data_IF_257529508851
#
_entry.id   IF_257529508851
#
_cell.length_a   1.000
_cell.length_b   1.000
_cell.length_c   1.000
_cell.angle_alpha   90.00
_cell.angle_beta   90.00
_cell.angle_gamma   90.00
#
_symmetry.space_group_name_H-M   'P 1'
#
loop_
_entity.id
_entity.type
_entity.pdbx_description
1 polymer ?
#
# COMPACT_ATOMS: atom_id res chain seq x y z
N UNK A 1 15.88 -5.22 -15.59
CA UNK A 1 16.24 -4.41 -14.33
C UNK A 1 16.54 -5.73 -13.04
N UNK A 2 17.42 -5.53 -12.54
CA UNK A 2 17.74 -6.70 -11.43
C UNK A 2 16.75 -6.44 -10.20
N UNK A 3 16.31 -7.76 -10.03
CA UNK A 3 15.04 -7.22 -8.68
C UNK A 3 15.48 -6.87 -7.39
N UNK A 4 16.74 -6.64 -7.51
CA UNK A 4 17.34 -5.57 -6.22
C UNK A 4 16.93 -4.13 -6.44
N UNK A 5 16.75 -3.89 -7.77
CA UNK A 5 16.60 -2.40 -7.79
C UNK A 5 14.92 -2.13 -7.99
N UNK A 6 14.24 -3.18 -7.87
CA UNK A 6 12.75 -2.81 -7.61
C UNK A 6 12.02 -1.93 -6.60
N UNK A 7 11.50 -0.81 -7.11
CA UNK A 7 10.88 -0.17 -6.25
C UNK A 7 9.13 -0.32 -5.85
N UNK A 8 8.86 0.24 -4.70
CA UNK A 8 7.22 -0.35 -4.41
C UNK A 8 6.68 1.34 -3.79
N UNK A 9 5.87 1.78 -4.41
CA UNK A 9 4.74 2.58 -2.93
C UNK A 9 4.31 2.11 -1.93
N UNK A 10 4.93 2.13 -0.88
CA UNK A 10 3.79 2.32 0.60
C UNK A 10 3.53 3.75 0.96
N UNK A 11 2.04 3.86 1.08
CA UNK A 11 1.45 5.11 2.02
C UNK A 11 0.84 4.73 3.23
N UNK A 12 1.52 5.95 4.39
CA UNK A 12 0.35 5.32 6.17
C UNK A 12 -0.76 6.03 5.54
N UNK A 13 -1.89 5.65 5.29
CA UNK A 13 -3.08 6.38 5.89
C UNK A 13 -3.57 7.19 7.07
N UNK A 14 -4.46 8.16 7.10
CA UNK A 14 -4.63 9.34 8.15
C UNK A 14 -4.63 7.93 9.45
N UNK A 15 -5.62 7.23 9.31
CA UNK A 15 -5.59 6.09 10.57
C UNK A 15 -4.40 5.56 11.04
N UNK A 16 -3.26 5.53 9.92
CA UNK A 16 -1.61 5.18 10.67
C UNK A 16 -1.33 5.78 11.37
N UNK A 17 -1.28 7.41 10.62
CA UNK A 17 -0.74 8.62 10.96
C UNK A 17 -1.33 9.37 12.52
N UNK A 18 -3.10 9.08 12.57
CA UNK A 18 -3.68 9.94 14.13
C UNK A 18 -3.03 8.44 14.87
N UNK A 19 -2.99 7.47 14.61
CA UNK A 19 -2.36 6.46 16.02
C UNK A 19 -0.76 6.29 16.53
N UNK A 20 -0.37 7.09 15.66
CA UNK A 20 1.19 7.25 16.36
C UNK A 20 1.91 5.80 15.71
N UNK A 21 1.31 5.58 14.71
CA UNK A 21 1.90 3.88 14.10
C UNK A 21 2.89 4.10 13.04
N UNK A 22 3.68 5.21 12.44
CA UNK A 22 4.50 5.92 11.23
C UNK A 22 6.01 5.29 11.52
N UNK A 23 6.34 4.99 13.38
CA UNK A 23 8.01 4.84 13.37
C UNK A 23 8.07 3.14 13.36
N UNK A 24 6.68 2.26 13.77
CA UNK A 24 6.72 0.71 13.79
C UNK A 24 6.29 0.44 12.28
N UNK A 25 5.69 1.00 11.23
CA UNK A 25 5.30 0.70 10.10
C UNK A 25 6.78 0.86 9.52
N UNK A 26 7.55 1.91 9.41
CA UNK A 26 8.88 2.00 8.58
C UNK A 26 9.59 1.09 9.10
N UNK A 27 9.91 0.84 10.47
CA UNK A 27 10.97 -0.07 11.00
C UNK A 27 10.00 -1.88 10.61
N UNK A 28 8.99 -1.77 10.18
CA UNK A 28 8.55 -3.40 9.57
C UNK A 28 9.23 -3.77 8.14
N UNK A 29 9.64 -2.34 7.46
CA UNK A 29 10.31 -2.78 5.93
C UNK A 29 11.55 -2.38 6.23
N UNK A 30 12.51 -1.40 6.90
CA UNK A 30 13.57 -1.40 7.43
C UNK A 30 14.06 -2.84 7.77
N UNK A 31 13.38 -3.27 8.91
CA UNK A 31 13.85 -5.06 9.08
C UNK A 31 14.03 -5.85 8.76
N UNK A 32 13.09 -5.79 7.59
CA UNK A 32 13.59 -6.65 6.01
C UNK A 32 15.03 -6.28 5.20
N UNK A 33 15.71 -5.26 5.67
CA UNK A 33 16.41 -4.83 4.27
C UNK A 33 15.68 -4.00 3.28
N UNK A 34 14.53 -3.84 3.36
CA UNK A 34 13.95 -2.99 2.72
C UNK A 34 14.77 -1.36 2.46
N UNK A 35 15.26 -0.44 1.41
CA UNK A 35 16.28 0.73 1.43
C UNK A 35 14.84 1.47 1.42
N UNK A 36 14.97 2.92 2.58
CA UNK A 36 13.62 4.05 2.09
C UNK A 36 14.40 4.62 1.25
N UNK A 37 14.29 5.05 -0.24
CA UNK A 37 14.48 6.33 -0.87
C UNK A 37 13.69 7.40 -1.31
N UNK A 38 12.55 7.75 -1.18
CA UNK A 38 11.87 8.92 -0.26
C UNK A 38 10.45 8.52 0.14
N UNK A 39 10.55 9.85 0.95
CA UNK A 39 9.50 10.18 1.87
C UNK A 39 9.10 11.42 1.97
N UNK A 40 7.49 11.78 1.90
CA UNK A 40 6.97 12.56 2.23
C UNK A 40 5.61 12.75 3.19
N UNK A 41 5.61 13.36 3.89
CA UNK A 41 3.94 13.52 4.45
C UNK A 41 2.97 14.87 3.83
N UNK A 42 1.96 14.69 3.61
CA UNK A 42 1.12 15.40 2.98
C UNK A 42 -0.63 15.06 3.13
N UNK A 43 -1.24 16.04 3.03
CA UNK A 43 -3.00 16.00 2.70
C UNK A 43 -3.23 16.03 1.39
N UNK A 44 -3.33 14.77 0.93
CA UNK A 44 -3.56 14.72 -0.85
C UNK A 44 -5.29 15.26 -1.11
N UNK A 45 -4.75 16.13 -2.22
CA UNK A 45 -6.53 16.40 -2.55
C UNK A 45 -7.56 15.40 -2.87
N UNK A 46 -8.78 15.62 -3.32
CA UNK A 46 -9.72 14.68 -3.83
C UNK A 46 -9.36 14.16 -4.94
N UNK A 47 -8.71 15.05 -5.83
CA UNK A 47 -8.28 14.74 -7.69
C UNK A 47 -7.09 13.93 -7.71
N UNK A 48 -6.03 14.23 -6.28
CA UNK A 48 -4.83 13.41 -6.50
C UNK A 48 -5.43 11.87 -6.07
N UNK A 49 -6.34 11.38 -5.25
CA UNK A 49 -6.13 10.51 -4.47
C UNK A 49 -7.75 9.78 -5.77
N UNK A 50 -8.28 10.37 -6.37
CA UNK A 50 -9.20 9.55 -7.75
C UNK A 50 -8.02 9.32 -8.23
N UNK A 51 -7.21 9.74 -9.11
CA UNK A 51 -6.20 9.89 -9.80
C UNK A 51 -5.27 8.66 -9.61
N UNK A 52 -4.97 8.40 -8.20
CA UNK A 52 -4.05 7.11 -7.86
C UNK A 52 -4.89 5.68 -8.07
N UNK A 53 -6.02 6.11 -7.78
CA UNK A 53 -6.93 4.43 -8.03
C UNK A 53 -7.29 4.47 -9.34
N UNK A 54 -7.10 5.03 -10.12
CA UNK A 54 -7.30 5.10 -11.92
C UNK A 54 -6.52 5.35 -12.00
N UNK A 55 -5.50 5.27 -11.95
CA UNK A 55 -4.07 5.01 -12.92
C UNK A 55 -4.55 3.69 -14.07
N UNK A 56 -4.57 2.56 -13.70
CA UNK A 56 -5.10 1.51 -14.04
C UNK A 56 -6.42 1.85 -14.74
N UNK A 57 -6.88 1.98 -16.36
CA UNK A 57 -8.00 1.81 -16.85
C UNK A 57 -8.68 1.01 -16.21
N UNK A 58 -8.33 -0.27 -16.03
CA UNK A 58 -9.71 -1.72 -16.08
C UNK A 58 -9.88 -1.35 -14.35
N UNK A 59 -8.71 -0.73 -13.39
CA UNK A 59 -9.24 -0.57 -12.22
C UNK A 59 -10.96 -0.75 -11.83
N UNK A 60 -11.46 0.31 -12.13
CA UNK A 60 -12.82 0.79 -12.03
C UNK A 60 -13.60 -0.91 -12.04
N UNK A 61 -13.55 -1.46 -13.22
CA UNK A 61 -14.48 -2.42 -13.49
C UNK A 61 -13.71 -3.82 -12.69
N UNK A 62 -12.22 -3.73 -12.79
CA UNK A 62 -11.96 -5.11 -11.98
C UNK A 62 -12.34 -5.28 -10.22
N UNK A 63 -12.50 -3.96 -9.88
CA UNK A 63 -12.21 -4.20 -8.24
C UNK A 63 -13.69 -3.88 -8.08
N UNK A 64 -15.13 -3.39 -8.98
CA UNK A 64 -16.33 -3.64 -9.16
C UNK A 64 -16.36 -5.11 -9.00
N UNK A 65 -16.24 -5.79 -10.33
CA UNK A 65 -16.37 -7.59 -10.37
C UNK A 65 -15.69 -8.11 -9.33
N UNK A 66 -14.59 -8.02 -8.46
CA UNK A 66 -14.11 -8.60 -7.28
C UNK A 66 -14.61 -8.25 -5.97
N UNK A 67 -15.76 -7.16 -6.16
CA UNK A 67 -16.40 -6.81 -5.01
C UNK A 67 -17.77 -7.69 -4.85
N UNK A 68 -18.54 -7.05 -6.25
CA UNK A 68 -19.55 -8.21 -6.36
C UNK A 68 -19.42 -9.86 -6.00
N UNK A 69 -18.32 -10.15 -6.49
CA UNK A 69 -18.17 -11.40 -6.15
C UNK A 69 -17.69 -11.79 -4.38
N UNK A 70 -17.37 -10.64 -4.41
CA UNK A 70 -17.00 -10.88 -2.68
C UNK A 70 -18.64 -11.33 -1.61
N UNK A 71 -19.30 -10.58 -2.29
CA UNK A 71 -20.89 -10.25 -1.60
C UNK A 71 -21.15 -11.70 -1.85
N UNK A 72 -21.46 -12.19 -3.33
CA UNK A 72 -22.02 -13.19 -3.38
C UNK A 72 -21.33 -14.63 -2.75
N UNK A 73 -19.82 -14.54 -2.69
CA UNK A 73 -18.57 -15.73 -2.02
C UNK A 73 -19.59 -16.04 -0.29
N UNK A 74 -20.02 -14.79 -0.11
CA UNK A 74 -20.50 -14.35 1.60
C UNK A 74 -22.02 -14.87 1.44
N UNK A 75 -22.83 -15.20 0.61
CA UNK A 75 -24.42 -15.26 0.81
C UNK A 75 -24.78 -14.14 0.77
N UNK A 76 -24.65 -12.57 0.26
CA UNK A 76 -25.16 -11.72 0.32
C UNK A 76 -25.50 -11.10 -1.08
N UNK A 77 -26.47 -10.53 -1.12
CA UNK A 77 -27.04 -9.87 -2.16
C UNK A 77 -26.58 -8.37 -2.47
N UNK A 78 -25.68 -8.19 -3.30
CA UNK A 78 -24.90 -6.77 -3.59
C UNK A 78 -26.40 -5.75 -4.08
N UNK A 79 -26.27 -4.73 -3.19
CA UNK A 79 -27.12 -3.44 -4.15
C UNK A 79 -27.41 -2.77 -5.17
N UNK A 80 -26.07 -3.36 -6.31
CA UNK A 80 -26.25 -3.62 -7.80
C UNK A 80 -24.81 -4.49 -7.95
N UNK A 81 -25.23 -4.90 -9.48
CA UNK A 81 -24.60 -5.53 -9.84
C UNK A 81 -24.06 -4.96 -10.99
N UNK A 82 -23.82 -3.49 -11.33
CA UNK A 82 -23.02 -2.42 -12.10
C UNK A 82 -21.73 -2.64 -11.94
N UNK A 83 -20.68 -2.96 -12.23
CA UNK A 83 -19.75 -2.49 -11.20
C UNK A 83 -18.91 -1.47 -11.27
N UNK A 84 -19.39 -0.67 -12.48
CA UNK A 84 -18.95 1.24 -12.17
C UNK A 84 -19.78 1.69 -10.81
N UNK A 85 -20.58 1.04 -10.55
CA UNK A 85 -22.50 1.68 -9.55
C UNK A 85 -21.29 1.00 -8.40
N UNK A 86 -21.07 -0.16 -8.26
CA UNK A 86 -19.83 -0.75 -7.33
C UNK A 86 -18.58 0.25 -6.81
N UNK A 87 -17.90 0.68 -8.08
CA UNK A 87 -16.72 1.22 -7.68
C UNK A 87 -16.69 2.68 -8.00
N UNK A 88 -17.83 3.40 -8.05
CA UNK A 88 -18.07 4.71 -7.44
C UNK A 88 -17.84 4.94 -6.20
N UNK A 89 -19.00 4.20 -5.39
CA UNK A 89 -18.79 4.06 -4.14
C UNK A 89 -17.98 3.47 -3.51
N UNK A 90 -16.60 2.52 -3.94
CA UNK A 90 -15.90 2.52 -3.27
C UNK A 90 -15.25 3.39 -3.36
N UNK A 91 -14.53 4.23 -4.31
CA UNK A 91 -13.90 5.30 -5.12
C UNK A 91 -13.78 6.71 -3.87
N UNK A 92 -15.31 6.76 -3.90
CA UNK A 92 -16.04 8.21 -2.80
C UNK A 92 -15.26 8.01 -1.21
N UNK A 93 -15.56 6.38 -0.92
CA UNK A 93 -15.30 5.85 0.74
C UNK A 93 -13.37 6.35 0.62
N UNK A 94 -12.96 5.94 -0.39
CA UNK A 94 -11.20 5.87 -0.47
C UNK A 94 -10.99 7.53 -0.16
N UNK A 95 -11.29 8.36 -1.36
CA UNK A 95 -11.78 9.53 -1.14
C UNK A 95 -11.66 10.34 0.05
N UNK A 96 -13.01 10.17 0.81
CA UNK A 96 -13.19 10.43 1.85
C UNK A 96 -12.50 10.18 3.14
N UNK A 97 -11.75 9.27 2.83
CA UNK A 97 -10.65 8.52 3.94
C UNK A 97 -9.34 9.05 3.74
N UNK A 98 -8.72 8.58 2.83
CA UNK A 98 -7.39 9.61 2.26
C UNK A 98 -7.19 10.62 2.47
N UNK A 99 -8.21 11.75 2.33
CA UNK A 99 -8.51 13.46 1.98
C UNK A 99 -8.65 13.60 3.96
N UNK A 100 -8.91 12.89 4.60
CA UNK A 100 -9.59 13.17 6.01
C UNK A 100 -8.24 13.83 7.01
N UNK A 101 -6.92 13.49 6.67
CA UNK A 101 -5.93 14.21 7.13
C UNK A 101 -4.37 13.31 6.73
N UNK A 102 -3.35 14.13 7.43
CA UNK A 102 -2.15 13.30 6.65
C UNK A 102 -1.69 12.01 6.13
N UNK A 103 -1.36 11.67 5.18
CA UNK A 103 -0.59 11.02 4.82
C UNK A 103 0.90 10.90 4.99
N UNK A 104 1.51 9.81 4.95
CA UNK A 104 2.97 9.53 4.58
C UNK A 104 3.62 8.72 3.41
N UNK A 105 3.79 9.03 2.37
CA UNK A 105 3.83 8.61 1.28
C UNK A 105 5.66 7.79 1.26
N UNK A 106 5.56 7.09 0.71
CA UNK A 106 7.50 6.24 0.95
C UNK A 106 7.29 5.73 -0.63
N UNK A 107 8.63 5.52 -0.94
CA UNK A 107 9.62 4.60 -1.65
C UNK A 107 10.54 3.77 -1.04
N UNK A 108 9.75 2.62 -1.58
CA UNK A 108 11.06 1.30 -0.75
C UNK A 108 11.59 0.99 -1.57
N UNK A 109 13.04 0.56 -2.09
CA UNK A 109 13.90 0.14 -2.60
C UNK A 109 14.53 -1.40 -2.38
N UNK A 110 14.32 -2.70 -3.11
CA UNK A 110 15.57 -3.90 -2.61
C UNK A 110 14.87 -4.67 -3.27
N UNK A 111 15.34 -6.27 -3.19
CA UNK A 111 14.74 -7.24 -3.88
C UNK A 111 13.23 -7.39 -3.88
N UNK A 112 12.72 -7.48 -4.87
CA UNK A 112 11.19 -8.26 -4.35
C UNK A 112 10.54 -7.11 -4.26
N UNK A 113 10.79 -5.84 -3.99
CA UNK A 113 10.04 -5.10 -2.95
C UNK A 113 8.61 -4.85 -3.01
N UNK A 114 8.19 -5.07 -4.63
CA UNK A 114 6.61 -4.73 -4.70
C UNK A 114 6.22 -6.39 -3.52
N UNK A 115 6.26 -7.47 -4.20
CA UNK A 115 6.09 -8.53 -3.39
C UNK A 115 5.96 -8.92 -1.89
N UNK A 116 7.35 -8.21 -1.80
CA UNK A 116 8.07 -8.32 -0.14
C UNK A 116 7.20 -6.94 1.04
N UNK A 117 6.92 -6.03 0.30
CA UNK A 117 6.38 -5.01 0.81
C UNK A 117 4.93 -5.49 1.21
N UNK A 118 4.19 -6.13 0.11
CA UNK A 118 3.14 -6.47 0.01
C UNK A 118 2.70 -7.53 1.26
N UNK A 119 3.93 -8.60 1.28
CA UNK A 119 3.44 -9.58 2.71
C UNK A 119 4.04 -9.04 3.17
N UNK A 120 4.77 -8.14 4.08
CA UNK A 120 4.81 -7.40 5.03
C UNK A 120 3.34 -6.33 5.63
N UNK A 121 3.28 -6.11 4.42
CA UNK A 121 1.57 -4.94 4.91
C UNK A 121 0.33 -5.71 5.21
N UNK A 122 0.51 -7.47 4.64
CA UNK A 122 -0.90 -8.16 4.93
C UNK A 122 -2.02 -8.14 4.00
N UNK A 123 -3.25 -8.91 3.62
CA UNK A 123 -4.28 -8.58 2.77
C UNK A 123 -5.26 -7.95 2.99
N UNK A 124 -6.29 -6.95 2.09
CA UNK A 124 -6.83 -5.87 2.55
C UNK A 124 -8.06 -5.82 3.68
N UNK A 125 -7.98 -6.95 4.07
CA UNK A 125 -9.24 -7.21 5.26
C UNK A 125 -8.18 -7.24 6.37
N UNK A 126 -8.17 -6.70 7.55
CA UNK A 126 -7.46 -7.20 8.84
C UNK A 126 -7.19 -7.94 9.34
N UNK A 127 -9.20 -8.22 9.68
CA UNK A 127 -9.89 -9.35 10.75
C UNK A 127 -8.95 -10.83 9.94
N UNK A 128 -9.17 -10.85 8.46
CA UNK A 128 -8.34 -12.06 8.22
C UNK A 128 -6.80 -11.93 7.76
N UNK A 129 -6.00 -11.09 7.92
CA UNK A 129 -4.54 -10.89 8.01
C UNK A 129 -3.77 -11.79 9.04
N UNK A 130 -2.73 -12.45 8.62
CA UNK A 130 -1.79 -13.03 8.96
C UNK A 130 -1.93 -12.25 10.55
N UNK A 131 -1.48 -12.83 11.66
CA UNK A 131 -0.33 -12.52 12.59
C UNK A 131 1.36 -12.39 11.93
N UNK A 132 1.57 -11.14 12.81
CA UNK A 132 2.70 -10.72 12.17
C UNK A 132 2.76 -9.87 11.25
N UNK A 133 1.88 -10.10 10.47
CA UNK A 133 1.55 -8.80 9.26
C UNK A 133 1.16 -7.14 10.34
N UNK A 134 1.95 -5.83 8.88
CA UNK A 134 1.23 -4.59 9.44
C UNK A 134 -0.48 -4.52 10.37
N UNK A 135 -1.48 -4.96 8.95
CA UNK A 135 -2.47 -5.20 9.24
C UNK A 135 -3.49 -5.83 10.16
N UNK A 136 -2.80 -7.38 10.54
CA UNK A 136 -2.93 -8.08 11.18
C UNK A 136 -2.65 -7.92 12.77
N UNK A 137 -1.33 -7.37 13.28
CA UNK A 137 -0.79 -6.88 14.16
C UNK A 137 -1.65 -5.35 14.80
N UNK A 138 -1.75 -4.94 13.64
CA UNK A 138 -2.68 -3.14 14.07
C UNK A 138 -4.12 -2.93 13.97
N UNK A 139 -4.67 -3.72 13.50
CA UNK A 139 -6.23 -3.75 13.23
C UNK A 139 -6.93 -4.19 13.50
N UNK A 140 -8.50 -4.08 14.11
CA UNK A 140 -9.45 -5.06 14.16
C UNK A 140 -10.56 -4.91 13.26
N UNK A 141 -10.43 -3.98 12.21
CA UNK A 141 -11.54 -3.69 11.04
C UNK A 141 -11.62 -4.97 10.35
N UNK A 142 -12.60 -4.91 9.94
CA UNK A 142 -13.39 -5.65 8.73
C UNK A 142 -13.87 -5.67 7.59
N UNK A 143 -14.17 -6.13 6.86
CA UNK A 143 -15.37 -5.62 5.68
C UNK A 143 -16.74 -5.79 6.08
N UNK A 144 -16.82 -6.52 6.91
CA UNK A 144 -18.56 -6.11 7.63
C UNK A 144 -18.82 -5.10 8.46
N UNK A 145 -17.73 -4.34 9.47
CA UNK A 145 -17.70 -3.44 10.03
C UNK A 145 -17.68 -2.17 9.04
N UNK A 146 -17.10 -2.13 7.87
CA UNK A 146 -16.35 -0.99 6.99
C UNK A 146 -17.90 -0.54 6.07
N UNK A 147 -18.34 -1.99 5.68
CA UNK A 147 -19.76 -1.87 4.88
C UNK A 147 -21.32 -1.54 5.58
N UNK A 148 -21.11 -1.79 7.03
CA UNK A 148 -21.98 -1.37 8.19
C UNK A 148 -22.25 -0.18 7.87
N UNK A 149 -21.22 0.32 8.19
CA UNK A 149 -20.52 1.87 8.69
C UNK A 149 -20.43 2.85 7.60
N UNK A 150 -20.38 2.60 6.13
CA UNK A 150 -20.43 2.72 4.78
C UNK A 150 -19.52 3.62 4.98
N UNK A 151 -18.35 3.29 5.01
CA UNK A 151 -16.62 3.65 4.89
C UNK A 151 -15.76 2.57 4.11
N UNK A 152 -14.56 3.54 4.05
CA UNK A 152 -13.28 2.03 3.55
C UNK A 152 -12.73 1.70 4.75
N UNK A 153 -12.34 0.34 3.95
CA UNK A 153 -11.84 -0.44 5.59
C UNK A 153 -10.74 0.42 6.00
N UNK A 154 -10.49 0.82 7.05
CA UNK A 154 -9.27 1.50 7.83
C UNK A 154 -8.53 0.26 7.63
N UNK A 155 -7.06 0.38 6.76
CA UNK A 155 -6.49 -0.92 6.93
C UNK A 155 -4.80 -0.31 6.91
N UNK A 156 -4.48 0.94 7.49
CA UNK A 156 -3.44 1.81 7.70
C UNK A 156 -2.44 2.15 6.97
N UNK A 157 -2.39 1.29 5.76
CA UNK A 157 -1.57 1.46 4.96
C UNK A 157 -1.83 0.57 3.37
N UNK A 158 -1.39 1.76 2.37
CA UNK A 158 -1.49 1.25 0.78
C UNK A 158 -0.25 0.83 0.31
N UNK A 159 -0.24 -0.69 -0.25
CA UNK A 159 0.90 -0.96 -1.11
C UNK A 159 0.36 -1.13 -2.32
N UNK A 160 1.75 -0.87 -3.06
CA UNK A 160 1.37 -1.00 -4.97
C UNK A 160 1.08 -2.85 -4.83
N UNK A 161 0.19 -2.86 -6.00
CA UNK A 161 -0.12 -4.13 -5.90
C UNK A 161 0.78 -5.14 -7.29
N UNK A 162 1.85 -4.64 -7.99
CA UNK A 162 2.64 -5.14 -9.11
C UNK A 162 3.33 -4.22 -9.24
N UNK A 163 4.84 -4.76 -10.00
CA UNK A 163 5.80 -3.56 -10.56
C UNK A 163 5.32 -2.46 -11.47
N UNK A 164 4.27 -2.81 -12.22
CA UNK A 164 3.72 -1.83 -13.34
C UNK A 164 2.61 -0.96 -12.65
N UNK A 165 2.12 -1.53 -11.34
CA UNK A 165 1.00 -0.40 -10.48
C UNK A 165 2.20 0.52 -9.85
N UNK A 166 3.03 0.11 -9.80
CA UNK A 166 4.08 1.07 -8.46
C UNK A 166 5.05 2.08 -9.59
N UNK A 167 5.31 1.35 -10.59
CA UNK A 167 5.80 2.36 -11.32
C UNK A 167 4.92 3.74 -11.51
N UNK A 168 3.86 3.56 -11.88
CA UNK A 168 2.53 4.37 -12.50
C UNK A 168 2.27 5.23 -10.96
N UNK A 169 2.26 4.51 -9.66
CA UNK A 169 2.02 5.14 -8.62
C UNK A 169 3.05 6.25 -8.58
N UNK A 170 4.31 5.52 -8.18
CA UNK A 170 5.54 6.25 -8.42
C UNK A 170 5.85 7.80 -8.76
N UNK A 171 5.43 7.36 -10.08
CA UNK A 171 5.61 8.75 -10.75
C UNK A 171 4.49 9.70 -10.09
N UNK A 172 3.30 9.12 -9.96
CA UNK A 172 1.90 9.65 -9.98
C UNK A 172 2.32 10.37 -8.28
N UNK A 173 2.75 10.22 -7.41
CA UNK A 173 3.24 10.51 -6.15
C UNK A 173 4.58 11.29 -6.11
N UNK A 174 5.62 10.98 -6.78
CA UNK A 174 6.74 11.34 -6.53
C UNK A 174 7.48 12.15 -7.89
N UNK A 175 8.29 13.53 -7.82
CA UNK A 175 8.99 13.91 -9.26
C UNK A 175 10.21 13.13 -8.69
N UNK A 176 11.19 12.93 -10.24
CA UNK A 176 12.57 12.43 -10.00
C UNK A 176 13.57 12.73 -8.86
N UNK A 177 13.25 14.06 -8.40
CA UNK A 177 14.77 14.90 -8.03
C UNK A 177 14.18 14.66 -6.41
N UNK A 178 12.86 14.25 -6.08
CA UNK A 178 12.33 14.00 -4.73
C UNK A 178 13.14 11.81 -4.42
N UNK A 179 13.76 11.29 -4.94
CA UNK A 179 14.12 10.06 -4.78
C UNK A 179 16.20 10.09 -5.01
N UNK A 180 16.29 9.52 -3.74
CA UNK A 180 17.78 9.97 -3.18
C UNK A 180 18.67 8.54 -4.07
N UNK A 181 19.62 8.68 -4.43
CA UNK A 181 20.63 7.68 -4.65
C UNK A 181 21.29 7.54 -3.71
N UNK A 182 21.64 6.85 -3.13
CA UNK A 182 22.52 6.08 -2.05
C UNK A 182 22.34 4.77 -1.77
N UNK A 183 23.67 4.39 -0.95
CA UNK A 183 24.22 2.93 -0.62
C UNK A 183 24.08 2.63 1.06
N UNK A 184 23.60 1.96 1.45
CA UNK A 184 23.66 1.46 2.93
C UNK A 184 24.45 0.06 2.71
N UNK A 185 25.34 0.04 4.04
CA UNK A 185 25.84 -1.37 4.00
C UNK A 185 25.20 -2.59 4.57
N UNK A 186 24.25 -2.57 4.19
CA UNK A 186 23.12 -3.69 4.54
C UNK A 186 22.92 -4.33 3.47
N UNK A 187 23.17 -3.27 1.96
CA UNK A 187 22.98 -4.07 0.79
C UNK A 187 24.30 -4.32 0.69
N UNK A 188 25.49 -4.85 0.97
CA UNK A 188 26.49 -4.93 0.34
C UNK A 188 26.06 -6.74 0.78
N UNK A 189 26.13 -6.59 2.23
CA UNK A 189 25.33 -7.68 2.46
C UNK A 189 24.35 -8.96 2.07
N UNK A 190 23.53 -8.12 1.67
CA UNK A 190 22.29 -8.85 1.25
C UNK A 190 22.48 -9.13 -0.52
N UNK A 191 23.50 -8.26 -1.25
CA UNK A 191 23.47 -8.70 -2.86
C UNK A 191 24.62 -8.76 -3.37
N UNK A 192 26.18 -8.86 -2.48
CA UNK A 192 27.28 -8.91 -3.06
C UNK A 192 27.33 -10.25 -3.13
N UNK A 193 28.02 -10.52 -4.15
CA UNK A 193 28.28 -11.95 -4.84
C UNK A 193 29.57 -12.37 -4.02
N UNK A 194 30.06 -11.79 -3.48
CA UNK A 194 31.50 -11.99 -2.55
C UNK A 194 31.19 -11.21 -1.12
N UNK A 195 31.38 -12.20 0.20
CA UNK A 195 31.52 -11.38 0.92
C UNK A 195 32.65 -11.22 1.55
N UNK A 196 33.59 -10.69 0.38
CA UNK A 196 34.57 -10.60 0.78
C UNK A 196 35.13 -9.33 1.71
N UNK A 197 36.30 -9.30 2.63
CA UNK A 197 36.17 -8.36 3.60
C UNK A 197 35.66 -8.27 4.64
N UNK A 198 35.33 -9.25 5.09
CA UNK A 198 34.24 -9.17 6.49
C UNK A 198 35.32 -9.50 7.49
N UNK A 199 36.07 -10.11 7.48
CA UNK A 199 37.06 -10.96 8.71
C UNK A 199 38.44 -10.23 8.27
N UNK A 200 39.03 -8.88 9.54
CA UNK A 200 40.34 -8.73 9.41
C UNK A 200 41.47 -9.57 10.02
#
# INVERSE_FOLDING_TARGET
MHPKEERTLIVIKPDGVQRTLIGEIIKRYERVGLKLVAIKMLVPTDEHIEKHYTLDPDWRRVTGEKTIASYIKKGETPWTTDPLEVTNVVLKNLKTFMTSGPVIAMIWEGAHAVEIGRKITGGTEPRSSDVGTIRGDFVLDSYMMSDGDKRAVRNLVHASGSPKEAEMEIAHWFNKDEIVEYRLIQEQILYDVNLDGILE
#
